data_IF_082577893184
#
_entry.id   IF_082577893184
#
_cell.length_a   1.000
_cell.length_b   1.000
_cell.length_c   1.000
_cell.angle_alpha   90.00
_cell.angle_beta   90.00
_cell.angle_gamma   90.00
#
_symmetry.space_group_name_H-M   'P 1'
#
loop_
_entity.id
_entity.type
_entity.pdbx_description
1 polymer ?
#
# COMPACT_ATOMS: atom_id res chain seq x y z
N UNK A 1 -20.09 8.33 2.46
CA UNK A 1 -20.28 6.72 1.44
C UNK A 1 -20.41 5.95 2.60
N UNK A 2 -20.99 5.30 3.69
CA UNK A 2 -21.36 4.33 4.18
C UNK A 2 -21.16 2.96 4.09
N UNK A 3 -21.56 2.00 5.09
CA UNK A 3 -21.49 0.39 4.79
C UNK A 3 -22.96 0.65 4.76
N UNK A 4 -23.99 0.85 5.30
CA UNK A 4 -25.40 1.39 5.03
C UNK A 4 -25.99 1.29 3.19
N UNK A 5 -24.78 2.04 2.54
CA UNK A 5 -25.34 2.40 0.91
C UNK A 5 -24.97 0.83 0.24
N UNK A 6 -23.65 0.39 0.90
CA UNK A 6 -23.14 -1.11 0.29
C UNK A 6 -24.40 -1.96 0.51
N UNK A 7 -25.47 -2.03 1.40
CA UNK A 7 -26.23 -3.23 1.89
C UNK A 7 -27.00 -3.56 0.73
N UNK A 8 -27.29 -2.91 -0.64
CA UNK A 8 -28.38 -3.08 -1.52
C UNK A 8 -27.40 -4.04 -2.67
N UNK A 9 -25.94 -4.57 -2.05
CA UNK A 9 -25.25 -5.71 -3.12
C UNK A 9 -25.36 -6.72 -2.15
N UNK A 10 -25.76 -6.54 -1.12
CA UNK A 10 -25.68 -8.27 -0.41
C UNK A 10 -24.07 -9.06 -0.40
N UNK A 11 -23.94 -10.01 -0.39
CA UNK A 11 -22.88 -10.81 -0.98
C UNK A 11 -21.90 -10.02 -1.66
N UNK A 12 -22.25 -9.90 -2.67
CA UNK A 12 -21.51 -9.11 -3.82
C UNK A 12 -20.69 -7.81 -2.95
N UNK A 13 -21.05 -7.33 -1.97
CA UNK A 13 -20.39 -5.94 -1.47
C UNK A 13 -19.05 -5.71 -1.26
N UNK A 14 -18.67 -7.14 -0.69
CA UNK A 14 -16.85 -7.31 -0.05
C UNK A 14 -16.22 -7.14 -1.26
N UNK A 15 -16.57 -7.40 -2.70
CA UNK A 15 -15.79 -7.68 -3.95
C UNK A 15 -15.74 -6.09 -4.63
N UNK A 16 -17.21 -5.67 -4.31
CA UNK A 16 -17.22 -3.85 -5.19
C UNK A 16 -16.42 -2.94 -4.33
N UNK A 17 -17.14 -3.07 -2.95
CA UNK A 17 -16.22 -2.16 -2.00
C UNK A 17 -15.67 -2.66 -0.68
N UNK A 18 -14.61 -2.57 -0.11
CA UNK A 18 -14.32 -2.61 1.33
C UNK A 18 -15.14 -1.89 2.12
N UNK A 19 -15.22 -2.51 3.85
CA UNK A 19 -16.11 -1.73 4.36
C UNK A 19 -15.44 -0.39 4.96
N UNK A 20 -16.41 0.38 5.48
CA UNK A 20 -15.90 1.69 5.86
C UNK A 20 -15.01 1.24 7.44
N UNK A 21 -14.92 0.36 7.75
CA UNK A 21 -13.75 -0.23 8.68
C UNK A 21 -12.36 -0.23 8.55
N UNK A 22 -12.65 -1.35 7.24
CA UNK A 22 -11.56 -1.70 6.23
C UNK A 22 -10.82 -0.55 5.64
N UNK A 23 -11.40 0.27 5.09
CA UNK A 23 -10.96 2.00 4.31
C UNK A 23 -10.62 2.46 5.57
N UNK A 24 -10.95 2.73 7.05
CA UNK A 24 -10.49 3.82 7.88
C UNK A 24 -9.06 2.99 7.95
N UNK A 25 -8.93 1.50 8.70
CA UNK A 25 -7.81 1.25 8.58
C UNK A 25 -6.24 1.39 7.74
N UNK A 26 -7.06 1.28 6.92
CA UNK A 26 -5.90 1.15 5.49
C UNK A 26 -5.45 2.50 4.91
N UNK A 27 -6.66 3.91 5.33
CA UNK A 27 -6.14 4.97 5.10
C UNK A 27 -5.44 5.67 6.46
N UNK A 28 -5.21 4.84 7.25
CA UNK A 28 -4.95 5.37 8.59
C UNK A 28 -2.90 4.77 9.00
N UNK A 29 -3.05 3.95 8.74
CA UNK A 29 -1.98 3.25 8.33
C UNK A 29 -0.58 4.08 8.34
N UNK A 30 0.47 3.62 9.24
CA UNK A 30 1.94 4.21 8.95
C UNK A 30 2.10 4.31 7.47
N UNK A 31 2.49 5.02 6.87
CA UNK A 31 3.09 6.04 5.90
C UNK A 31 4.31 7.10 5.77
N UNK A 32 5.30 6.97 5.33
CA UNK A 32 6.24 8.26 4.93
C UNK A 32 6.53 8.34 3.51
N UNK A 33 6.14 9.71 3.38
CA UNK A 33 6.39 10.19 1.75
C UNK A 33 7.53 9.78 1.37
N UNK A 34 8.70 10.19 2.33
CA UNK A 34 10.12 10.17 1.80
C UNK A 34 11.04 8.90 1.81
N UNK A 35 10.21 7.57 2.24
CA UNK A 35 10.96 6.67 2.60
C UNK A 35 10.28 5.41 1.84
N UNK A 36 8.94 5.24 1.66
CA UNK A 36 8.23 4.36 1.34
C UNK A 36 8.11 4.72 0.26
N UNK A 37 8.74 3.80 -1.14
CA UNK A 37 9.08 4.25 -2.43
C UNK A 37 8.59 3.30 -3.39
N UNK A 38 8.64 3.30 -4.32
CA UNK A 38 8.69 1.67 -5.27
C UNK A 38 10.26 2.09 -5.99
N UNK A 39 10.67 0.63 -6.39
CA UNK A 39 11.99 0.48 -6.76
C UNK A 39 12.18 -0.69 -7.82
N UNK A 40 12.76 -0.32 -9.01
CA UNK A 40 12.74 -1.79 -9.98
C UNK A 40 13.27 -3.02 -9.77
N UNK A 41 12.45 -3.69 -10.19
CA UNK A 41 12.83 -5.62 -9.39
C UNK A 41 13.03 -6.23 -11.16
N UNK A 42 14.25 -6.83 -11.19
CA UNK A 42 14.13 -7.41 -12.18
C UNK A 42 12.95 -9.01 -12.52
N UNK A 43 12.72 -9.39 -11.54
CA UNK A 43 11.44 -10.27 -11.54
C UNK A 43 10.42 -9.68 -11.23
N UNK A 44 9.93 -8.52 -11.06
CA UNK A 44 8.42 -8.28 -10.30
C UNK A 44 8.14 -7.28 -10.62
N UNK A 45 9.01 -6.28 -11.89
CA UNK A 45 9.29 -5.10 -13.20
C UNK A 45 9.28 -4.20 -11.81
N UNK A 46 8.29 -3.71 -10.61
CA UNK A 46 8.38 -2.70 -9.46
C UNK A 46 8.29 -3.48 -8.17
N UNK A 47 8.73 -3.24 -7.29
CA UNK A 47 8.19 -3.71 -6.04
C UNK A 47 8.04 -2.76 -4.96
N UNK A 48 7.64 -2.48 -3.88
CA UNK A 48 7.40 -1.66 -2.58
C UNK A 48 8.94 -1.79 -2.19
N UNK A 49 9.37 -0.69 -1.70
CA UNK A 49 10.55 -0.65 -0.34
C UNK A 49 10.56 0.64 0.31
N UNK A 50 11.76 0.34 1.06
CA UNK A 50 11.70 1.12 2.33
C UNK A 50 13.17 2.07 1.97
N UNK A 51 13.37 3.11 1.85
CA UNK A 51 15.15 3.61 1.71
C UNK A 51 15.18 3.70 3.52
N UNK A 52 16.71 3.37 3.45
CA UNK A 52 17.35 2.81 4.46
C UNK A 52 18.29 3.92 4.29
N UNK A 53 18.88 4.62 3.24
CA UNK A 53 19.92 5.31 3.23
C UNK A 53 20.35 5.67 1.63
N UNK A 54 20.66 7.42 1.80
CA UNK A 54 21.14 8.34 0.74
C UNK A 54 22.55 8.61 0.44
N UNK A 55 23.17 8.00 -0.31
CA UNK A 55 24.60 8.63 -0.48
C UNK A 55 24.82 8.82 -1.69
N UNK A 56 26.03 9.95 -1.84
CA UNK A 56 26.26 10.36 -3.34
C UNK A 56 25.34 9.90 -4.55
N UNK A 57 23.91 10.64 -4.16
CA UNK A 57 23.23 10.57 -5.76
C UNK A 57 22.60 9.08 -5.67
N UNK A 58 22.92 7.87 -4.70
CA UNK A 58 22.03 6.79 -4.91
C UNK A 58 21.27 6.18 -3.75
N UNK A 59 20.64 5.84 -3.54
CA UNK A 59 19.41 5.11 -2.76
C UNK A 59 19.73 3.98 -2.35
N UNK A 60 19.89 3.52 -1.37
CA UNK A 60 19.50 2.23 -0.64
C UNK A 60 18.29 1.95 0.02
N UNK A 61 17.93 1.31 -0.91
CA UNK A 61 16.41 0.75 0.02
C UNK A 61 15.99 -0.93 0.49
N UNK A 62 15.09 -1.51 1.04
CA UNK A 62 14.74 -2.58 1.92
C UNK A 62 13.66 -3.25 0.55
N UNK A 63 13.45 -4.01 -0.02
CA UNK A 63 12.27 -4.52 -0.25
C UNK A 63 11.05 -4.60 0.49
N UNK A 64 10.41 -5.03 0.50
CA UNK A 64 8.97 -5.68 0.69
C UNK A 64 9.15 -7.14 0.60
N UNK A 65 9.68 -7.64 0.12
CA UNK A 65 10.45 -9.09 0.22
C UNK A 65 12.06 -9.28 0.95
N UNK A 66 12.33 -8.14 1.87
CA UNK A 66 13.83 -8.49 2.63
C UNK A 66 14.96 -8.30 1.90
N UNK A 67 14.93 -8.33 0.82
CA UNK A 67 16.36 -7.80 -0.13
C UNK A 67 16.67 -6.37 -0.16
#
# INVERSE_FOLDING_TARGET
>A
MGDSEMAVFGAAAPYLRKSEKERLEAQTRPFDLKKDVFVPDDKQEFVKAKIVSLEGGKVTAETEYGK
#
